data_IF_461584681327
#
_entry.id   IF_461584681327
#
_cell.length_a   1.000
_cell.length_b   1.000
_cell.length_c   1.000
_cell.angle_alpha   90.00
_cell.angle_beta   90.00
_cell.angle_gamma   90.00
#
_symmetry.space_group_name_H-M   'P 1'
#
loop_
_entity.id
_entity.type
_entity.pdbx_description
1 polymer ?
#
# COMPACT_ATOMS: atom_id res chain seq x y z
N UNK A 1 6.75 9.36 -2.05
CA UNK A 1 5.63 9.03 -3.02
C UNK A 1 4.51 10.43 -2.92
N UNK A 2 4.46 11.07 -3.57
CA UNK A 2 3.52 11.99 -3.64
C UNK A 2 2.15 11.89 -4.85
N UNK A 3 0.74 11.07 -4.08
CA UNK A 3 -0.07 10.82 -5.22
C UNK A 3 -0.88 12.28 -5.01
N UNK A 4 -1.52 12.95 -6.20
CA UNK A 4 -2.82 14.09 -6.03
C UNK A 4 -3.88 13.41 -6.80
N UNK A 5 -5.27 13.84 -6.37
CA UNK A 5 -6.55 12.98 -7.19
C UNK A 5 -6.64 14.24 -7.66
N UNK A 6 -7.87 14.23 -8.33
CA UNK A 6 -8.95 15.31 -9.00
C UNK A 6 -10.01 14.53 -9.22
N UNK A 7 -11.21 14.00 -7.84
CA UNK A 7 -12.23 13.98 -8.39
C UNK A 7 -13.21 14.46 -8.91
N UNK A 8 -13.08 15.74 -9.64
CA UNK A 8 -14.04 16.53 -10.27
C UNK A 8 -13.43 15.93 -11.66
N UNK A 9 -11.72 15.47 -12.08
CA UNK A 9 -11.31 15.64 -13.83
C UNK A 9 -11.47 13.90 -14.06
N UNK A 10 -11.99 13.57 -15.46
CA UNK A 10 -11.89 12.84 -16.26
C UNK A 10 -10.16 12.28 -16.16
N UNK A 11 -10.11 10.82 -15.91
CA UNK A 11 -8.52 9.87 -16.08
C UNK A 11 -9.09 9.16 -17.03
N UNK A 12 -7.70 8.22 -17.50
CA UNK A 12 -7.56 7.52 -18.83
C UNK A 12 -8.65 6.06 -18.36
N UNK A 13 -8.64 5.78 -17.06
CA UNK A 13 -9.33 4.61 -16.90
C UNK A 13 -10.74 5.00 -16.39
N UNK A 14 -11.44 6.28 -16.63
CA UNK A 14 -12.77 5.95 -16.74
C UNK A 14 -13.67 6.06 -18.18
N UNK A 15 -14.32 4.85 -18.38
CA UNK A 15 -14.62 5.06 -19.64
C UNK A 15 -15.91 5.17 -20.02
N UNK A 16 -16.68 6.16 -18.77
CA UNK A 16 -18.18 6.80 -19.15
C UNK A 16 -18.04 7.50 -19.89
N UNK A 17 -18.59 7.39 -20.92
CA UNK A 17 -18.73 8.35 -22.30
C UNK A 17 -19.41 9.52 -22.08
N UNK A 18 -20.64 9.35 -20.85
CA UNK A 18 -21.46 9.93 -20.68
C UNK A 18 -21.43 10.71 -19.24
N UNK A 19 -20.62 10.67 -17.98
CA UNK A 19 -21.06 10.89 -16.84
C UNK A 19 -20.17 12.26 -16.57
N UNK A 20 -20.81 13.11 -15.78
CA UNK A 20 -20.30 14.26 -15.94
C UNK A 20 -19.50 14.22 -14.04
N UNK A 21 -18.21 14.27 -14.21
CA UNK A 21 -17.24 14.13 -12.96
C UNK A 21 -18.22 15.48 -12.08
N UNK A 22 -18.10 16.29 -12.47
CA UNK A 22 -18.29 17.65 -11.09
C UNK A 22 -19.34 17.43 -10.52
N UNK A 23 -20.64 16.36 -10.76
CA UNK A 23 -21.50 16.00 -10.25
C UNK A 23 -21.62 14.92 -9.00
N UNK A 24 -20.90 13.97 -9.28
CA UNK A 24 -20.52 12.95 -8.24
C UNK A 24 -19.11 12.73 -8.06
N UNK A 25 -18.30 13.39 -7.65
CA UNK A 25 -17.20 13.77 -7.03
C UNK A 25 -16.73 12.41 -5.86
N UNK A 26 -17.77 11.91 -5.34
CA UNK A 26 -17.57 10.86 -4.07
C UNK A 26 -17.45 9.26 -4.06
N UNK A 27 -18.29 9.58 -5.73
CA UNK A 27 -18.10 8.14 -6.95
C UNK A 27 -17.00 7.85 -7.31
N UNK A 28 -16.41 9.05 -7.86
CA UNK A 28 -15.25 8.73 -8.85
C UNK A 28 -14.46 8.67 -7.98
N UNK A 29 -13.12 7.89 -8.63
CA UNK A 29 -12.08 7.04 -7.84
C UNK A 29 -10.41 7.04 -8.78
N UNK A 30 -9.45 6.97 -8.48
CA UNK A 30 -7.83 6.83 -9.17
C UNK A 30 -7.20 5.79 -8.30
N UNK A 31 -6.51 5.15 -8.76
CA UNK A 31 -5.78 4.07 -8.53
C UNK A 31 -4.43 3.96 -9.12
N UNK A 32 -3.45 3.26 -8.60
CA UNK A 32 -2.11 2.22 -8.71
C UNK A 32 -1.81 1.49 -8.76
N UNK A 33 -1.62 0.36 -9.11
CA UNK A 33 -0.95 -0.85 -9.42
C UNK A 33 -0.04 -1.35 -9.30
N UNK A 34 0.49 -2.74 -9.01
CA UNK A 34 1.80 -3.15 -9.31
C UNK A 34 1.98 -4.71 -9.33
N UNK A 35 2.52 -5.27 -9.75
CA UNK A 35 3.07 -6.77 -9.53
C UNK A 35 3.92 -6.52 -7.93
N UNK A 36 3.71 -8.07 -7.50
CA UNK A 36 4.70 -8.30 -5.97
C UNK A 36 5.35 -9.37 -6.57
N UNK A 37 6.66 -9.22 -5.75
CA UNK A 37 7.73 -10.63 -6.04
C UNK A 37 7.13 -11.84 -5.18
N UNK A 38 7.30 -11.07 -4.06
CA UNK A 38 7.18 -12.13 -3.01
C UNK A 38 5.36 -12.24 -3.16
N UNK A 39 4.69 -13.81 -3.30
CA UNK A 39 3.55 -13.65 -3.58
C UNK A 39 2.49 -14.79 -2.55
N UNK A 40 3.53 -15.50 -1.77
CA UNK A 40 3.26 -15.99 -0.73
C UNK A 40 3.64 -15.45 0.66
N UNK A 41 2.40 -14.48 1.25
CA UNK A 41 2.55 -13.64 2.18
C UNK A 41 2.46 -14.95 3.25
N UNK A 42 1.86 -16.10 3.68
CA UNK A 42 1.77 -16.28 4.85
C UNK A 42 3.46 -17.18 4.82
N UNK A 43 3.49 -17.99 3.49
CA UNK A 43 5.00 -18.37 3.95
C UNK A 43 6.05 -17.28 4.33
N UNK A 44 5.96 -16.04 3.60
CA UNK A 44 7.25 -15.19 3.96
C UNK A 44 6.72 -14.07 5.68
N UNK A 45 5.65 -14.65 5.93
CA UNK A 45 4.96 -13.81 7.20
C UNK A 45 4.63 -12.34 7.32
N UNK A 46 4.22 -11.99 6.06
CA UNK A 46 4.33 -10.63 5.83
C UNK A 46 2.58 -10.82 6.92
N UNK A 47 2.37 -9.38 7.84
CA UNK A 47 1.68 -9.46 8.86
C UNK A 47 0.55 -8.20 8.59
N UNK A 48 1.52 -6.89 8.33
CA UNK A 48 0.67 -5.79 7.72
C UNK A 48 1.07 -4.36 6.39
N UNK A 49 0.66 -4.26 6.16
CA UNK A 49 1.03 -2.60 5.26
C UNK A 49 1.22 -1.79 6.26
N UNK A 50 2.40 -1.23 6.35
CA UNK A 50 2.70 0.45 6.87
C UNK A 50 2.98 0.85 6.31
N UNK A 51 2.54 2.49 6.58
CA UNK A 51 2.68 4.06 5.81
C UNK A 51 2.96 5.21 6.49
N UNK A 52 3.69 5.73 6.17
CA UNK A 52 3.35 7.75 6.53
C UNK A 52 2.90 8.41 5.86
N UNK A 53 1.95 9.08 6.46
CA UNK A 53 1.41 9.83 5.45
C UNK A 53 1.58 11.62 6.20
N UNK A 54 1.89 12.78 5.53
CA UNK A 54 1.77 13.83 5.50
C UNK A 54 0.50 14.11 5.54
N UNK A 55 -0.20 14.59 7.44
CA UNK A 55 -1.44 15.59 7.05
C UNK A 55 -1.46 16.73 6.74
N UNK A 56 -1.53 17.01 5.36
CA UNK A 56 -1.40 17.65 4.84
C UNK A 56 -2.68 18.33 4.07
N UNK A 57 -3.72 16.88 4.00
CA UNK A 57 -4.91 17.45 3.36
C UNK A 57 -6.17 17.51 4.47
N UNK A 58 -5.49 17.58 6.20
CA UNK A 58 -6.48 17.89 7.06
C UNK A 58 -6.77 19.94 6.60
N UNK A 59 -6.21 19.97 6.07
CA UNK A 59 -6.51 21.64 5.45
C UNK A 59 -7.26 21.82 4.15
N UNK A 60 -7.67 20.79 3.68
CA UNK A 60 -8.33 21.12 2.60
C UNK A 60 -9.25 20.38 2.47
N UNK A 61 -9.55 19.69 3.11
CA UNK A 61 -10.81 18.60 3.51
C UNK A 61 -11.97 19.40 4.29
N UNK A 62 -12.97 19.50 3.51
CA UNK A 62 -14.39 20.59 4.43
C UNK A 62 -14.56 19.59 6.11
N UNK A 63 -15.45 20.10 6.42
CA UNK A 63 -16.10 19.43 7.73
C UNK A 63 -17.09 18.41 7.53
N UNK A 64 -16.63 17.57 7.94
CA UNK A 64 -17.49 15.95 7.73
C UNK A 64 -17.14 15.60 6.42
N UNK A 65 -16.26 16.26 5.36
CA UNK A 65 -15.63 14.82 4.18
C UNK A 65 -14.91 13.90 4.86
N UNK A 66 -14.87 12.70 3.75
CA UNK A 66 -14.22 11.92 4.27
C UNK A 66 -13.84 11.22 2.96
N UNK A 67 -12.51 10.27 2.63
CA UNK A 67 -12.02 9.38 1.44
C UNK A 67 -11.80 8.48 2.39
N UNK A 68 -11.36 7.45 1.30
CA UNK A 68 -10.83 6.30 1.55
C UNK A 68 -9.71 5.93 0.68
N UNK A 69 -8.50 5.55 0.95
CA UNK A 69 -7.56 4.70 0.80
C UNK A 69 -7.67 3.04 0.83
N UNK A 70 -8.03 2.62 -0.34
CA UNK A 70 -8.49 1.53 -0.05
C UNK A 70 -6.95 0.17 -1.04
N UNK A 71 -6.85 -0.80 -0.49
CA UNK A 71 -6.03 -1.90 -0.84
C UNK A 71 -6.15 -3.60 -1.13
N UNK A 72 -6.06 -3.44 -2.15
CA UNK A 72 -6.25 -4.61 -3.10
C UNK A 72 -5.02 -5.72 -3.00
N UNK A 73 -5.23 -6.95 -2.32
CA UNK A 73 -4.28 -7.95 -1.93
C UNK A 73 -4.70 -9.00 -2.72
N UNK A 74 -4.02 -9.08 -4.16
CA UNK A 74 -4.37 -10.52 -4.68
C UNK A 74 -4.57 -10.97 -6.26
N UNK A 75 -4.75 -11.33 -7.19
CA UNK A 75 -5.47 -11.41 -8.25
C UNK A 75 -6.20 -10.05 -8.78
N UNK A 76 -5.48 -9.18 -9.60
CA UNK A 76 -6.38 -8.17 -10.32
C UNK A 76 -6.21 -7.83 -11.75
N UNK A 77 -7.34 -7.80 -12.17
CA UNK A 77 -7.13 -7.43 -13.96
C UNK A 77 -6.56 -6.75 -14.53
N UNK A 78 -5.53 -6.91 -15.55
CA UNK A 78 -4.39 -6.04 -16.07
C UNK A 78 -5.68 -5.53 -17.38
N UNK A 79 -6.72 -5.95 -17.43
CA UNK A 79 -7.36 -5.50 -18.55
C UNK A 79 -7.77 -4.25 -18.21
N UNK A 80 -7.78 -3.54 -18.27
CA UNK A 80 -7.96 -1.48 -18.32
C UNK A 80 -9.09 -1.55 -19.07
N UNK A 81 -8.58 -1.46 -20.31
CA UNK A 81 -10.30 -1.20 -21.15
C UNK A 81 -10.80 -2.46 -20.88
N UNK A 82 -12.17 -3.07 -20.06
CA UNK A 82 -12.54 -4.05 -20.14
C UNK A 82 -13.67 -4.70 -21.08
N UNK A 83 -12.61 -4.72 -22.25
CA UNK A 83 -12.87 -5.35 -23.36
C UNK A 83 -12.64 -6.88 -23.69
N UNK A 84 -11.75 -7.24 -22.68
CA UNK A 84 -11.19 -8.57 -22.58
C UNK A 84 -10.36 -9.15 -23.69
N UNK A 85 -9.59 -8.09 -24.26
CA UNK A 85 -8.64 -7.98 -24.88
C UNK A 85 -7.36 -7.56 -24.76
N UNK A 86 -6.19 -8.15 -25.04
CA UNK A 86 -4.66 -7.54 -24.84
C UNK A 86 -4.28 -6.16 -25.23
N UNK A 87 -4.66 -4.82 -25.04
CA UNK A 87 -4.12 -3.97 -25.92
C UNK A 87 -2.62 -3.87 -25.73
N UNK A 88 -1.93 -3.05 -26.89
CA UNK A 88 -0.42 -3.30 -26.79
C UNK A 88 -0.29 -1.85 -28.27
N UNK A 89 0.00 -0.91 -27.86
CA UNK A 89 0.39 -0.02 -28.61
C UNK A 89 1.05 -0.01 -30.25
N UNK A 90 2.39 -1.10 -29.45
CA UNK A 90 3.37 -1.45 -30.81
C UNK A 90 2.19 -2.31 -31.81
N UNK A 91 1.15 -2.93 -31.37
CA UNK A 91 0.93 -3.60 -32.73
C UNK A 91 -0.32 -2.90 -32.81
N UNK A 92 -0.71 -1.47 -33.10
CA UNK A 92 -1.47 -0.66 -33.97
C UNK A 92 -1.17 -0.23 -35.16
N UNK A 93 -2.04 -0.22 -36.21
CA UNK A 93 -1.56 -0.43 -37.67
C UNK A 93 -0.89 1.12 -37.95
N UNK A 94 -0.18 1.22 -38.64
CA UNK A 94 0.60 2.51 -38.98
C UNK A 94 0.64 2.75 -40.64
N UNK A 95 -0.04 1.43 -40.99
CA UNK A 95 -0.59 2.05 -42.36
C UNK A 95 -2.36 0.86 -42.64
N UNK A 96 -2.42 1.42 -44.14
CA UNK A 96 -4.08 1.09 -44.18
C UNK A 96 -4.29 -0.38 -44.33
N UNK A 97 -3.15 -1.42 -44.41
CA UNK A 97 -2.91 -2.42 -44.56
C UNK A 97 -2.96 -3.52 -43.53
N UNK A 98 -2.84 -2.63 -42.42
CA UNK A 98 -2.83 -3.34 -41.33
C UNK A 98 -4.03 -3.71 -40.37
N UNK A 99 -4.83 -4.70 -39.72
CA UNK A 99 -6.04 -4.54 -39.06
C UNK A 99 -6.23 -4.23 -37.33
N UNK A 100 -7.01 -3.66 -37.28
CA UNK A 100 -7.34 -3.91 -35.83
C UNK A 100 -9.01 -4.06 -35.47
N UNK A 101 -9.07 -4.38 -34.24
CA UNK A 101 -10.58 -4.44 -33.45
C UNK A 101 -11.25 -3.14 -32.79
N UNK A 102 -12.33 -2.58 -33.42
CA UNK A 102 -12.81 -1.54 -32.62
C UNK A 102 -13.75 -2.09 -31.71
N UNK A 103 -13.94 -1.41 -30.25
CA UNK A 103 -14.45 -1.46 -29.53
C UNK A 103 -15.66 -0.21 -29.09
N UNK A 104 -16.31 -0.15 -28.02
CA UNK A 104 -16.85 0.90 -27.17
C UNK A 104 -15.87 1.36 -26.47
N UNK A 105 -14.69 0.60 -26.18
CA UNK A 105 -13.29 1.37 -25.65
C UNK A 105 -12.49 1.58 -26.23
N UNK A 106 -12.23 1.37 -27.24
CA UNK A 106 -10.97 1.96 -28.32
C UNK A 106 -10.66 1.25 -29.28
N UNK A 107 -9.25 1.01 -29.81
CA UNK A 107 -8.99 0.28 -30.81
C UNK A 107 -7.88 -0.91 -30.29
N UNK A 108 -8.07 -2.13 -30.46
CA UNK A 108 -7.26 -3.13 -30.48
C UNK A 108 -6.61 -3.80 -31.06
N UNK A 109 -5.22 -3.72 -31.34
CA UNK A 109 -4.53 -4.63 -32.23
C UNK A 109 -5.12 -5.81 -32.12
N UNK A 110 -5.36 -6.59 -33.70
CA UNK A 110 -5.51 -7.71 -33.51
C UNK A 110 -4.67 -8.79 -34.09
N UNK A 111 -3.58 -8.97 -33.80
CA UNK A 111 -2.47 -9.91 -34.00
C UNK A 111 -1.50 -9.59 -32.70
N UNK A 112 -1.47 -10.47 -31.77
CA UNK A 112 -0.53 -10.15 -30.60
C UNK A 112 0.65 -10.27 -31.24
N UNK A 113 2.07 -9.26 -30.69
CA UNK A 113 3.41 -9.29 -31.06
C UNK A 113 3.72 -9.95 -29.56
N UNK A 114 5.00 -10.35 -30.30
CA UNK A 114 5.98 -11.07 -29.23
C UNK A 114 6.94 -10.02 -28.44
N UNK A 115 7.19 -9.17 -29.20
CA UNK A 115 8.46 -8.26 -29.04
C UNK A 115 7.32 -7.27 -29.08
N UNK A 116 7.30 -5.86 -27.49
CA UNK A 116 7.28 -5.04 -27.04
C UNK A 116 8.20 -4.10 -27.76
N UNK A 117 7.93 -3.31 -28.79
CA UNK A 117 9.10 -1.85 -29.37
C UNK A 117 8.34 -1.42 -30.42
N UNK A 118 8.48 0.00 -30.49
CA UNK A 118 7.14 1.03 -31.41
C UNK A 118 7.89 0.91 -32.63
N UNK A 119 7.60 1.01 -33.41
CA UNK A 119 8.55 1.61 -34.91
C UNK A 119 9.25 2.44 -34.84
N UNK A 120 10.30 2.33 -35.80
CA UNK A 120 11.71 3.24 -35.21
C UNK A 120 11.49 4.34 -36.25
N UNK A 121 10.27 4.71 -37.10
CA UNK A 121 10.24 5.65 -38.11
C UNK A 121 9.27 6.81 -36.78
N UNK A 122 9.75 7.88 -36.88
CA UNK A 122 8.62 8.73 -36.03
C UNK A 122 7.34 8.88 -36.68
N UNK A 123 7.27 9.13 -37.68
CA UNK A 123 5.61 9.21 -38.16
C UNK A 123 4.76 8.19 -38.19
N UNK A 124 5.46 6.82 -37.80
CA UNK A 124 4.82 5.61 -38.04
C UNK A 124 4.37 5.42 -36.47
N UNK A 125 5.68 5.60 -35.48
CA UNK A 125 5.47 5.59 -33.72
C UNK A 125 4.67 6.64 -33.54
N UNK A 126 4.16 7.50 -34.14
CA UNK A 126 3.20 8.25 -33.17
C UNK A 126 1.83 7.61 -33.57
N UNK A 127 1.29 7.03 -34.41
CA UNK A 127 0.29 6.51 -34.49
C UNK A 127 0.35 4.86 -33.50
N UNK A 128 1.42 4.53 -33.08
CA UNK A 128 1.15 3.72 -31.91
C UNK A 128 1.71 4.03 -30.53
N UNK A 129 2.23 5.57 -30.23
CA UNK A 129 1.94 5.75 -29.51
C UNK A 129 0.53 6.93 -28.83
N UNK A 130 -0.33 5.83 -28.72
CA UNK A 130 -1.75 6.07 -28.63
C UNK A 130 -2.41 6.11 -27.50
N UNK A 131 -1.80 5.45 -25.84
CA UNK A 131 -2.33 5.06 -24.74
C UNK A 131 -3.16 4.05 -25.23
N UNK A 132 -3.75 3.62 -24.18
CA UNK A 132 -4.31 2.15 -23.99
C UNK A 132 -5.66 2.15 -24.98
N UNK A 133 -6.41 3.11 -25.21
CA UNK A 133 -7.58 3.29 -26.17
C UNK A 133 -7.52 3.15 -27.56
N UNK A 134 -5.79 3.32 -27.77
CA UNK A 134 -5.54 3.36 -29.40
C UNK A 134 -6.19 4.18 -30.22
N UNK A 135 -6.80 5.42 -29.40
CA UNK A 135 -7.03 6.66 -30.17
C UNK A 135 -6.49 7.42 -29.99
N UNK A 136 -6.21 8.85 -31.31
CA UNK A 136 -5.72 9.93 -30.92
C UNK A 136 -6.96 10.96 -30.46
N UNK A 137 -7.09 12.19 -29.75
CA UNK A 137 -7.74 13.29 -29.55
C UNK A 137 -8.79 13.32 -30.79
N UNK A 138 -8.46 13.20 -31.86
CA UNK A 138 -9.65 13.67 -32.96
C UNK A 138 -10.68 12.77 -32.94
N UNK A 139 -9.94 10.80 -32.54
CA UNK A 139 -11.02 10.06 -32.67
C UNK A 139 -11.64 9.58 -31.42
N UNK A 140 -11.03 10.33 -30.68
CA UNK A 140 -11.62 10.45 -28.78
C UNK A 140 -12.49 11.31 -28.87
N UNK A 141 -12.75 12.41 -29.51
CA UNK A 141 -13.73 13.42 -29.66
C UNK A 141 -15.41 12.99 -30.01
N UNK A 142 -15.36 11.86 -31.18
CA UNK A 142 -16.40 11.20 -31.16
C UNK A 142 -16.70 10.00 -29.80
N UNK A 143 -16.51 9.62 -29.10
CA UNK A 143 -16.15 8.76 -28.10
C UNK A 143 -16.96 9.39 -26.78
N UNK A 144 -16.11 10.50 -26.41
CA UNK A 144 -16.30 11.18 -25.03
C UNK A 144 -17.14 12.72 -25.48
N UNK A 145 -18.09 12.78 -25.25
CA UNK A 145 -19.11 14.01 -25.76
C UNK A 145 -18.66 15.21 -24.54
N UNK A 146 -18.09 14.57 -23.01
CA UNK A 146 -18.01 15.85 -22.12
C UNK A 146 -16.50 15.71 -21.66
N UNK A 147 -16.05 15.02 -22.37
CA UNK A 147 -14.65 14.95 -22.12
C UNK A 147 -13.80 16.90 -22.56
N UNK A 148 -12.69 17.31 -21.63
CA UNK A 148 -11.76 18.34 -22.13
C UNK A 148 -11.38 17.96 -23.62
N UNK A 149 -12.23 18.81 -24.98
CA UNK A 149 -11.56 19.03 -26.14
C UNK A 149 -10.55 18.68 -26.95
N UNK A 150 -9.40 19.10 -25.82
CA UNK A 150 -8.06 19.01 -26.01
C UNK A 150 -7.51 17.66 -25.58
N UNK A 151 -8.10 16.97 -25.05
CA UNK A 151 -7.88 15.60 -24.30
C UNK A 151 -8.87 14.60 -23.90
N UNK A 152 -9.98 14.22 -24.71
CA UNK A 152 -10.82 14.01 -24.77
C UNK A 152 -11.01 12.33 -22.99
N UNK A 153 -10.06 11.76 -23.60
CA UNK A 153 -9.81 10.63 -23.11
C UNK A 153 -9.12 10.76 -21.56
N UNK A 154 -8.45 12.39 -21.12
CA UNK A 154 -7.77 12.67 -19.99
C UNK A 154 -6.82 11.65 -19.75
N UNK A 155 -5.87 11.78 -20.80
CA UNK A 155 -4.68 10.45 -20.92
C UNK A 155 -3.14 10.89 -21.62
N UNK A 156 -3.11 12.24 -22.22
CA UNK A 156 -2.46 13.46 -22.96
C UNK A 156 -1.07 13.01 -22.22
N UNK A 157 0.16 12.31 -21.83
CA UNK A 157 1.32 12.75 -21.93
C UNK A 157 1.61 14.60 -21.69
N UNK A 158 2.32 14.57 -20.71
CA UNK A 158 3.34 15.86 -20.74
C UNK A 158 4.07 16.02 -20.16
N UNK A 159 5.15 16.10 -20.60
CA UNK A 159 6.71 16.16 -19.70
C UNK A 159 6.68 17.69 -18.86
N UNK A 160 7.09 17.12 -17.36
CA UNK A 160 7.02 18.03 -16.41
C UNK A 160 7.69 19.39 -16.54
N UNK A 161 8.68 19.21 -17.05
CA UNK A 161 9.22 20.47 -17.50
C UNK A 161 9.07 21.55 -18.61
N UNK A 162 8.03 21.07 -19.39
CA UNK A 162 7.40 22.11 -20.56
C UNK A 162 5.79 22.37 -19.78
N UNK A 163 5.41 22.35 -18.97
CA UNK A 163 4.70 23.29 -18.27
C UNK A 163 5.13 24.08 -16.59
N UNK A 164 4.52 25.19 -16.83
CA UNK A 164 4.72 25.99 -15.91
C UNK A 164 3.51 25.90 -14.82
N UNK A 165 4.09 26.82 -13.30
CA UNK A 165 2.97 26.60 -12.37
C UNK A 165 4.13 25.66 -11.06
N UNK A 166 2.84 25.26 -9.86
CA UNK A 166 3.63 24.70 -9.26
C UNK A 166 3.87 23.39 -9.48
N UNK A 167 4.48 22.57 -8.72
CA UNK A 167 5.07 21.31 -9.17
C UNK A 167 3.49 20.10 -9.40
N UNK A 168 2.77 20.54 -8.49
CA UNK A 168 1.26 19.49 -8.68
C UNK A 168 1.02 19.84 -10.21
N UNK A 169 0.87 21.11 -10.33
CA UNK A 169 0.58 21.03 -11.94
C UNK A 169 1.47 20.73 -12.81
N UNK A 170 2.93 21.01 -12.96
CA UNK A 170 3.22 20.32 -13.73
C UNK A 170 3.64 18.63 -13.97
N UNK A 171 3.26 18.47 -12.98
CA UNK A 171 3.20 16.78 -13.00
C UNK A 171 2.00 15.83 -13.14
N UNK A 172 1.04 17.08 -13.40
CA UNK A 172 -0.31 16.53 -13.59
C UNK A 172 -0.89 15.68 -15.00
N UNK A 173 -0.42 15.76 -15.98
CA UNK A 173 -0.35 14.79 -17.39
C UNK A 173 1.31 14.00 -17.30
N UNK A 174 1.66 13.58 -16.50
CA UNK A 174 3.07 13.04 -16.23
C UNK A 174 3.44 11.73 -16.83
N UNK A 175 2.08 11.16 -16.18
CA UNK A 175 1.32 9.97 -16.31
C UNK A 175 0.04 10.06 -17.20
N UNK A 176 -0.11 10.50 -18.21
CA UNK A 176 -0.58 10.34 -19.64
C UNK A 176 -0.15 9.13 -20.09
N UNK A 177 -0.93 8.47 -21.16
CA UNK A 177 -0.16 7.18 -22.00
C UNK A 177 -0.10 7.95 -23.43
N UNK A 178 -0.92 8.52 -23.99
CA UNK A 178 -0.69 9.31 -25.16
C UNK A 178 0.15 10.02 -25.45
N UNK A 179 1.08 9.33 -26.48
CA UNK A 179 2.56 10.15 -26.91
C UNK A 179 3.51 10.58 -25.74
N UNK A 180 3.72 9.09 -24.88
CA UNK A 180 4.59 9.21 -23.57
C UNK A 180 5.64 8.60 -24.10
N UNK A 181 5.67 8.24 -25.22
CA UNK A 181 7.17 7.13 -26.33
C UNK A 181 7.46 8.22 -27.02
N UNK A 182 7.92 9.45 -27.26
CA UNK A 182 8.56 10.25 -28.20
C UNK A 182 9.99 10.09 -28.94
N UNK A 183 10.16 10.00 -29.99
CA UNK A 183 11.41 9.60 -30.61
C UNK A 183 13.23 10.59 -29.93
N UNK A 184 12.47 11.67 -29.26
CA UNK A 184 13.23 12.33 -28.35
C UNK A 184 14.13 13.27 -29.82
N UNK A 185 13.90 13.43 -30.58
CA UNK A 185 14.68 14.24 -31.74
C UNK A 185 14.88 15.56 -31.71
N UNK A 186 13.97 16.09 -30.56
CA UNK A 186 13.90 17.60 -30.53
C UNK A 186 14.05 17.80 -28.78
N UNK A 187 14.81 18.80 -28.39
CA UNK A 187 14.96 19.21 -27.16
C UNK A 187 14.16 19.32 -26.35
N UNK A 188 13.22 19.44 -26.66
CA UNK A 188 11.84 19.76 -26.05
C UNK A 188 10.67 18.60 -25.58
N UNK A 189 10.51 17.49 -27.10
CA UNK A 189 9.84 16.22 -26.79
C UNK A 189 11.04 15.38 -25.78
N UNK A 190 10.32 14.88 -24.61
CA UNK A 190 11.10 14.24 -23.63
C UNK A 190 9.42 13.02 -23.06
N UNK A 191 10.12 11.70 -23.60
CA UNK A 191 9.35 10.77 -22.59
C UNK A 191 9.44 10.50 -21.28
N UNK A 192 7.88 9.61 -21.04
CA UNK A 192 8.39 9.21 -19.40
C UNK A 192 8.91 7.27 -19.60
N UNK A 193 8.81 7.13 -21.04
CA UNK A 193 9.00 5.86 -21.25
C UNK A 193 9.60 5.59 -22.78
N UNK A 194 10.14 4.48 -23.28
CA UNK A 194 10.71 4.17 -24.30
C UNK A 194 9.85 2.95 -24.49
N UNK A 195 9.26 2.08 -24.08
CA UNK A 195 8.51 1.14 -24.40
C UNK A 195 7.38 1.11 -24.70
N UNK A 196 6.37 0.61 -24.96
CA UNK A 196 4.57 0.70 -25.42
C UNK A 196 4.30 0.31 -24.36
N UNK A 197 3.03 1.21 -24.22
CA UNK A 197 1.99 0.56 -23.23
C UNK A 197 1.14 -0.55 -23.24
N UNK A 198 1.64 -1.85 -22.20
CA UNK A 198 0.78 -2.70 -22.63
C UNK A 198 -0.43 -3.02 -21.47
N UNK A 199 -0.95 -4.01 -21.43
CA UNK A 199 -1.84 -4.83 -20.08
C UNK A 199 -1.27 -5.76 -20.03
N UNK A 200 -0.29 -5.67 -19.56
CA UNK A 200 0.56 -6.64 -18.75
C UNK A 200 1.39 -6.15 -18.08
N UNK A 201 1.10 -5.81 -16.59
CA UNK A 201 1.67 -5.10 -15.51
C UNK A 201 2.91 -6.10 -14.82
N UNK A 202 2.68 -7.02 -15.41
CA UNK A 202 3.40 -8.26 -14.32
C UNK A 202 4.53 -8.76 -15.52
N UNK A 203 4.78 -8.64 -16.76
CA UNK A 203 5.58 -8.98 -18.13
C UNK A 203 5.92 -10.31 -18.12
N UNK A 204 4.60 -11.13 -17.77
CA UNK A 204 4.65 -12.65 -18.49
C UNK A 204 3.96 -12.69 -19.60
N UNK A 205 3.65 -11.60 -20.45
CA UNK A 205 3.27 -12.03 -21.76
C UNK A 205 1.88 -12.66 -22.36
N UNK A 206 1.02 -12.48 -21.01
CA UNK A 206 -0.47 -12.61 -20.57
C UNK A 206 -1.08 -11.56 -19.90
N UNK A 207 -2.63 -11.74 -19.96
CA UNK A 207 -3.08 -10.71 -19.65
C UNK A 207 -4.00 -11.10 -18.75
N UNK A 208 -3.77 -10.94 -17.19
CA UNK A 208 -4.43 -11.60 -15.99
C UNK A 208 -6.22 -10.63 -15.99
N UNK A 209 -7.34 -11.60 -16.32
CA UNK A 209 -8.67 -11.12 -16.56
C UNK A 209 -9.53 -11.15 -14.98
N UNK A 210 -8.44 -11.99 -13.75
CA UNK A 210 -9.05 -12.17 -12.75
C UNK A 210 -9.11 -11.10 -11.43
N UNK A 211 -10.44 -10.62 -11.24
CA UNK A 211 -10.51 -9.97 -9.59
C UNK A 211 -10.65 -10.84 -8.64
N UNK A 212 -10.08 -11.18 -7.96
CA UNK A 212 -9.92 -12.00 -6.92
C UNK A 212 -8.79 -11.47 -5.45
N UNK A 213 -9.28 -10.84 -5.11
CA UNK A 213 -8.54 -10.43 -3.91
C UNK A 213 -9.23 -10.00 -2.68
N UNK A 214 -8.58 -9.81 -1.57
CA UNK A 214 -8.50 -9.10 -0.72
C UNK A 214 -8.58 -7.39 -0.76
N UNK A 215 -9.71 -6.97 0.16
CA UNK A 215 -10.03 -5.36 0.10
C UNK A 215 -9.67 -4.61 1.39
N UNK A 216 -9.01 -3.81 2.07
CA UNK A 216 -8.85 -3.26 2.86
C UNK A 216 -8.99 -1.41 2.64
N UNK A 217 -10.20 -1.12 3.59
CA UNK A 217 -10.20 0.41 3.57
C UNK A 217 -10.32 1.07 4.60
N UNK A 218 -9.23 2.18 4.16
CA UNK A 218 -8.60 2.68 5.64
C UNK A 218 -9.14 4.58 5.24
N UNK A 219 -10.33 4.73 6.07
CA UNK A 219 -10.51 6.21 5.95
C UNK A 219 -9.87 7.24 6.52
N UNK A 220 -10.06 8.10 5.70
CA UNK A 220 -9.14 9.03 5.59
C UNK A 220 -10.33 10.45 5.76
N UNK A 221 -9.98 10.97 6.82
CA UNK A 221 -10.91 12.21 7.62
C UNK A 221 -10.14 13.69 7.95
N UNK A 222 -11.00 14.54 7.70
CA UNK A 222 -9.93 15.68 8.28
C UNK A 222 -9.24 15.89 9.16
N UNK A 223 -9.62 15.33 10.45
CA UNK A 223 -8.66 15.38 11.93
C UNK A 223 -8.76 13.90 12.18
N UNK A 224 -7.92 13.02 11.21
CA UNK A 224 -7.32 11.80 12.22
C UNK A 224 -6.90 11.81 13.42
N UNK A 225 -7.30 10.84 14.30
CA UNK A 225 -6.35 10.84 15.53
C UNK A 225 -6.68 9.00 15.92
N UNK A 226 -5.62 8.97 16.62
CA UNK A 226 -5.65 7.01 17.31
C UNK A 226 -7.00 6.98 17.61
N UNK A 227 -8.27 7.53 18.02
CA UNK A 227 -9.32 7.45 18.89
C UNK A 227 -10.43 7.32 17.62
N UNK A 228 -10.02 8.29 16.32
CA UNK A 228 -11.20 7.96 15.34
C UNK A 228 -11.14 6.81 14.00
N UNK A 229 -9.83 6.76 14.22
CA UNK A 229 -8.95 5.96 13.32
C UNK A 229 -8.38 4.59 13.68
N UNK A 230 -9.21 3.44 13.57
CA UNK A 230 -7.96 2.01 14.09
C UNK A 230 -6.23 1.69 13.12
N UNK A 231 -6.31 2.26 12.60
CA UNK A 231 -5.62 1.73 12.11
C UNK A 231 -4.15 3.17 11.90
N UNK A 232 -4.36 4.12 12.79
CA UNK A 232 -3.24 5.07 13.09
C UNK A 232 -2.29 4.08 14.31
N UNK A 233 -1.02 3.93 14.47
CA UNK A 233 -0.18 3.25 15.05
C UNK A 233 0.39 4.19 15.64
N UNK A 234 0.92 5.32 15.39
CA UNK A 234 1.25 6.37 15.71
C UNK A 234 1.45 8.05 14.87
N UNK A 235 1.79 8.50 15.61
CA UNK A 235 1.56 10.32 15.44
C UNK A 235 2.83 11.00 16.07
N UNK A 236 3.93 11.43 14.62
CA UNK A 236 4.96 12.50 15.08
C UNK A 236 4.21 13.71 14.49
N UNK A 237 4.71 14.79 15.92
CA UNK A 237 4.10 16.51 15.40
C UNK A 237 5.77 17.24 15.59
N UNK A 238 5.79 18.49 14.48
CA UNK A 238 7.04 18.93 14.60
C UNK A 238 6.76 20.25 14.38
N UNK A 239 6.77 20.76 15.54
CA UNK A 239 5.88 22.61 15.47
C UNK A 239 7.34 23.83 14.97
N UNK A 240 8.60 22.85 14.34
CA UNK A 240 9.63 23.77 13.79
C UNK A 240 10.18 22.96 13.08
N UNK A 241 9.72 22.93 11.99
CA UNK A 241 10.57 22.48 10.24
C UNK A 241 10.91 23.82 10.02
N UNK A 242 12.37 24.11 9.25
CA UNK A 242 12.71 24.77 8.76
C UNK A 242 13.19 24.67 7.15
N UNK A 243 12.11 25.20 6.57
CA UNK A 243 11.77 25.04 5.27
C UNK A 243 13.36 25.76 4.49
N UNK A 244 13.82 25.22 3.67
CA UNK A 244 14.65 26.11 2.25
C UNK A 244 14.70 27.67 2.14
N UNK A 245 13.72 28.17 2.43
CA UNK A 245 13.27 29.51 1.82
C UNK A 245 13.76 30.03 3.36
N UNK A 246 13.65 29.50 4.52
CA UNK A 246 14.20 29.93 6.08
C UNK A 246 13.01 30.27 6.98
N UNK A 247 11.84 30.00 6.01
CA UNK A 247 10.52 30.06 6.71
C UNK A 247 10.65 29.00 7.70
N UNK A 248 9.82 29.01 8.62
CA UNK A 248 9.23 27.54 9.66
C UNK A 248 7.57 27.17 9.30
N UNK A 249 7.62 26.14 9.49
CA UNK A 249 6.43 25.59 9.85
C UNK A 249 6.50 24.09 10.66
N UNK A 250 4.87 24.19 10.70
CA UNK A 250 4.32 22.58 11.39
C UNK A 250 4.50 21.64 10.45
N UNK A 251 4.43 20.28 11.13
CA UNK A 251 4.56 18.79 9.69
C UNK A 251 3.71 17.82 11.70
N UNK A 252 2.84 17.36 10.77
CA UNK A 252 2.55 16.37 11.24
C UNK A 252 2.33 14.95 10.27
N UNK A 253 2.91 13.92 11.02
CA UNK A 253 2.71 12.60 10.20
C UNK A 253 1.87 11.35 10.58
N UNK A 254 1.58 10.53 9.72
CA UNK A 254 0.51 9.75 10.67
C UNK A 254 0.75 8.85 10.42
N UNK A 255 1.20 7.57 10.88
CA UNK A 255 1.66 6.00 10.81
C UNK A 255 0.25 5.26 10.51
N UNK A 256 0.09 4.85 9.80
CA UNK A 256 -0.80 3.84 9.49
C UNK A 256 -0.57 2.36 9.22
N UNK A 257 -0.93 1.33 10.05
CA UNK A 257 -0.30 -0.11 10.31
C UNK A 257 -1.91 -0.79 9.99
N UNK A 258 -1.97 -1.82 8.38
CA UNK A 258 -3.15 -2.27 8.62
C UNK A 258 -2.89 -3.57 8.55
N UNK A 259 -3.04 -4.65 9.17
CA UNK A 259 -3.02 -5.73 9.41
C UNK A 259 -3.68 -6.27 8.18
N UNK A 260 -3.30 -7.08 7.50
CA UNK A 260 -3.43 -8.23 6.55
C UNK A 260 -4.48 -9.56 6.64
N UNK A 261 -4.16 -9.79 7.78
CA UNK A 261 -4.67 -11.54 8.12
C UNK A 261 -6.39 -11.06 8.43
N UNK A 262 -7.18 -11.90 7.15
CA UNK A 262 -8.55 -11.93 7.64
C UNK A 262 -8.85 -12.01 8.99
N UNK A 263 -8.56 -12.71 9.83
CA UNK A 263 -9.40 -13.28 11.19
C UNK A 263 -9.31 -11.88 11.96
N UNK A 264 -8.33 -10.80 11.59
CA UNK A 264 -8.34 -9.79 11.96
C UNK A 264 -9.82 -8.78 11.95
N UNK A 265 -10.52 -8.80 10.61
CA UNK A 265 -11.50 -8.18 10.63
C UNK A 265 -12.67 -9.14 10.73
N UNK A 266 -12.58 -10.26 10.64
CA UNK A 266 -13.79 -10.95 10.97
C UNK A 266 -14.57 -11.34 12.10
N UNK A 267 -15.90 -11.45 12.37
CA UNK A 267 -16.52 -11.29 13.38
C UNK A 267 -15.83 -9.95 14.55
N UNK A 268 -15.58 -9.19 13.94
CA UNK A 268 -14.86 -8.03 14.93
C UNK A 268 -15.49 -6.69 14.44
N UNK A 269 -15.39 -5.74 14.99
CA UNK A 269 -15.41 -4.05 14.75
C UNK A 269 -15.03 -3.33 13.89
N UNK A 270 -14.05 -4.39 13.49
CA UNK A 270 -13.30 -3.68 11.96
C UNK A 270 -13.91 -4.67 10.95
N UNK A 271 -14.65 -5.88 11.03
CA UNK A 271 -15.64 -5.92 9.36
C UNK A 271 -15.86 -5.02 8.61
N UNK A 272 -16.39 -4.07 8.57
CA UNK A 272 -16.52 -2.80 8.04
C UNK A 272 -15.62 -2.19 7.17
N UNK A 273 -14.21 -2.64 7.39
CA UNK A 273 -12.97 -1.97 6.90
C UNK A 273 -12.42 -3.05 5.91
N UNK A 274 -13.19 -4.17 5.73
CA UNK A 274 -12.27 -5.33 5.26
C UNK A 274 -13.38 -6.18 4.05
N UNK A 275 -12.95 -6.74 2.74
CA UNK A 275 -14.31 -7.37 2.18
C UNK A 275 -13.12 -8.47 1.43
N UNK A 276 -13.99 -9.86 0.69
CA UNK A 276 -13.17 -10.78 -0.23
C UNK A 276 -13.65 -10.68 -1.35
N UNK A 277 -13.07 -10.63 -2.08
CA UNK A 277 -13.60 -10.18 -3.83
C UNK A 277 -13.64 -11.52 -4.47
N UNK A 278 -14.57 -12.10 -4.68
CA UNK A 278 -15.20 -13.22 -5.76
C UNK A 278 -13.80 -14.35 -5.22
N UNK A 279 -14.30 -14.49 -4.12
CA UNK A 279 -13.67 -16.19 -3.54
C UNK A 279 -12.67 -16.31 -2.96
N UNK A 280 -11.44 -14.97 -2.71
CA UNK A 280 -9.95 -15.52 -2.20
C UNK A 280 -10.49 -15.87 -0.83
N UNK A 281 -9.34 -17.06 -0.77
CA UNK A 281 -9.43 -17.70 0.68
C UNK A 281 -8.23 -17.82 1.03
N UNK A 282 -6.84 -17.38 0.79
CA UNK A 282 -6.29 -17.05 1.45
C UNK A 282 -4.99 -16.71 0.81
N UNK A 283 -3.78 -15.92 1.54
CA UNK A 283 -2.62 -15.09 1.38
C UNK A 283 -1.33 -16.10 0.55
N UNK A 284 -1.83 -16.94 -0.01
CA UNK A 284 -0.53 -17.59 -0.93
C UNK A 284 -0.48 -17.30 -1.81
N UNK A 285 -1.15 -16.87 -2.66
CA UNK A 285 -1.13 -16.38 -4.08
C UNK A 285 -1.17 -14.51 -4.32
N UNK A 286 -0.84 -13.74 -3.69
CA UNK A 286 -0.79 -12.63 -3.63
C UNK A 286 0.04 -12.11 -5.03
N UNK A 287 -0.45 -11.68 -6.11
CA UNK A 287 0.52 -11.38 -7.25
C UNK A 287 0.41 -9.85 -7.44
N UNK A 288 -0.52 -9.00 -7.01
CA UNK A 288 -0.83 -7.55 -7.11
C UNK A 288 -1.40 -6.88 -5.74
N UNK A 289 -0.49 -5.52 -5.80
CA UNK A 289 -1.40 -4.80 -5.00
C UNK A 289 -1.61 -3.28 -5.70
N UNK A 290 -2.64 -2.81 -5.11
CA UNK A 290 -3.25 -2.09 -5.65
C UNK A 290 -3.56 -1.11 -4.45
N UNK A 291 -3.95 -0.13 -4.77
CA UNK A 291 -3.80 1.08 -4.54
C UNK A 291 -5.14 2.75 -4.67
N UNK A 292 -6.10 2.48 -3.89
CA UNK A 292 -7.39 3.59 -5.21
C UNK A 292 -7.60 4.52 -4.03
N UNK A 293 -8.13 5.66 -4.47
CA UNK A 293 -8.25 6.67 -3.84
C UNK A 293 -9.86 6.86 -4.00
N UNK A 294 -10.52 6.71 -3.62
CA UNK A 294 -12.07 7.01 -3.36
C UNK A 294 -12.89 8.07 -2.33
N UNK A 295 -14.31 8.27 -2.78
CA UNK A 295 -14.57 9.30 -1.94
C UNK A 295 -14.34 10.77 -1.53
N UNK A 296 -13.21 11.33 -1.63
CA UNK A 296 -12.70 13.33 -1.52
C UNK A 296 -13.82 13.38 -2.70
N UNK A 297 -13.90 14.81 -2.12
CA UNK A 297 -15.01 15.54 -2.96
C UNK A 297 -14.12 16.42 -3.43
N UNK A 298 -12.71 16.92 -2.95
CA UNK A 298 -12.07 17.84 -3.35
C UNK A 298 -10.62 17.44 -3.82
N UNK A 299 -9.58 18.47 -4.24
CA UNK A 299 -8.61 17.57 -4.95
C UNK A 299 -7.86 17.39 -3.68
N UNK A 300 -7.27 16.27 -3.48
CA UNK A 300 -6.56 15.88 -2.28
C UNK A 300 -4.88 15.49 -2.63
N UNK A 301 -3.92 15.39 -2.18
CA UNK A 301 -2.73 15.02 -2.11
C UNK A 301 -2.26 14.50 -1.14
N UNK A 302 -2.27 13.39 -0.87
CA UNK A 302 -1.25 12.63 -0.57
C UNK A 302 0.05 12.32 -0.45
N UNK A 303 1.23 12.87 0.40
CA UNK A 303 2.33 12.40 0.85
C UNK A 303 2.84 10.97 1.33
N UNK A 304 3.41 10.43 0.93
CA UNK A 304 3.94 8.81 1.82
C UNK A 304 5.22 8.67 1.87
N UNK A 305 5.82 8.53 3.03
CA UNK A 305 7.15 9.14 3.53
C UNK A 305 7.52 7.58 3.27
N UNK A 306 7.06 6.39 3.34
CA UNK A 306 7.16 4.92 3.55
C UNK A 306 5.93 4.08 2.98
N UNK A 307 5.89 3.15 1.90
CA UNK A 307 4.80 2.08 2.11
C UNK A 307 5.46 0.92 1.36
N UNK A 308 5.34 -0.27 2.89
CA UNK A 308 6.17 -1.41 3.54
C UNK A 308 5.07 -2.33 3.78
N UNK A 309 5.56 -3.52 3.22
CA UNK A 309 4.68 -4.66 3.61
C UNK A 309 5.91 -4.98 5.22
N UNK A 310 5.44 -5.00 5.90
CA UNK A 310 5.69 -5.86 7.30
C UNK A 310 6.22 -7.24 7.74
N UNK A 311 7.08 -7.68 7.51
CA UNK A 311 7.48 -8.89 8.18
C UNK A 311 8.24 -9.15 9.64
N UNK A 312 7.51 -10.45 9.52
CA UNK A 312 7.87 -10.82 11.23
C UNK A 312 8.83 -12.11 11.41
N UNK A 313 9.69 -12.53 11.42
CA UNK A 313 10.94 -13.65 12.05
C UNK A 313 9.57 -14.42 13.08
N UNK A 314 8.47 -13.91 13.73
CA UNK A 314 7.79 -14.36 14.68
C UNK A 314 6.54 -14.93 13.65
N UNK A 315 6.13 -15.73 13.45
CA UNK A 315 4.30 -16.37 13.23
C UNK A 315 3.28 -16.09 14.35
N UNK A 316 2.34 -16.27 14.00
CA UNK A 316 1.30 -16.02 15.34
C UNK A 316 0.92 -17.05 15.45
N UNK A 317 0.54 -17.93 16.30
CA UNK A 317 0.29 -19.33 16.88
C UNK A 317 -1.65 -18.61 17.05
N UNK A 318 -2.29 -19.78 15.57
CA UNK A 318 -3.38 -19.49 15.25
C UNK A 318 -4.41 -20.77 15.86
N UNK A 319 -3.93 -21.73 16.70
CA UNK A 319 -4.60 -22.71 17.29
C UNK A 319 -4.74 -22.32 18.77
N UNK A 320 -5.67 -22.99 19.54
CA UNK A 320 -6.04 -23.03 20.78
C UNK A 320 -5.27 -23.80 21.55
N UNK A 321 -4.46 -22.97 22.52
CA UNK A 321 -3.60 -23.36 23.57
C UNK A 321 -4.75 -23.68 24.89
N UNK A 322 -5.17 -23.46 25.05
CA UNK A 322 -6.36 -23.53 25.98
C UNK A 322 -7.28 -24.72 25.80
N UNK A 323 -6.96 -25.87 26.86
CA UNK A 323 -7.67 -27.27 26.57
C UNK A 323 -9.32 -27.33 26.71
N UNK A 324 -9.80 -25.93 26.74
CA UNK A 324 -11.24 -25.58 27.31
C UNK A 324 -11.86 -24.80 26.24
N UNK A 325 -11.24 -25.31 24.61
CA UNK A 325 -12.17 -24.82 23.78
C UNK A 325 -12.60 -22.75 24.10
N UNK A 326 -12.03 -22.31 24.83
CA UNK A 326 -12.33 -20.73 24.84
C UNK A 326 -11.52 -19.81 23.84
N UNK A 327 -11.67 -19.82 22.69
CA UNK A 327 -11.40 -18.73 22.04
C UNK A 327 -12.41 -17.18 21.89
N UNK A 328 -11.47 -16.51 22.53
CA UNK A 328 -12.12 -15.22 22.85
C UNK A 328 -12.20 -14.35 22.05
N UNK A 329 -13.14 -13.89 20.56
CA UNK A 329 -12.90 -13.16 19.69
C UNK A 329 -12.98 -11.51 20.03
N UNK A 330 -13.19 -10.99 21.38
CA UNK A 330 -12.73 -10.01 21.53
C UNK A 330 -11.21 -9.70 22.06
N UNK A 331 -10.56 -10.35 22.28
CA UNK A 331 -9.46 -10.65 22.31
C UNK A 331 -8.17 -9.95 21.62
N UNK A 332 -7.84 -8.80 21.35
CA UNK A 332 -7.05 -8.10 20.25
C UNK A 332 -5.51 -8.29 20.38
N UNK A 333 -4.76 -9.55 19.91
CA UNK A 333 -3.36 -9.72 19.47
C UNK A 333 -2.54 -8.87 18.54
N UNK A 334 -1.71 -8.01 18.90
CA UNK A 334 -0.90 -7.47 17.89
C UNK A 334 0.23 -8.03 18.33
N UNK A 335 1.04 -8.61 16.92
CA UNK A 335 2.69 -8.85 17.19
C UNK A 335 3.30 -7.80 15.80
N UNK A 336 4.56 -7.22 16.59
CA UNK A 336 5.15 -6.31 15.81
C UNK A 336 6.65 -5.84 16.29
N UNK A 337 7.34 -5.05 16.09
CA UNK A 337 8.73 -5.27 16.51
C UNK A 337 8.74 -2.92 16.75
N UNK A 338 9.53 -3.20 17.87
CA UNK A 338 9.83 -2.17 18.17
C UNK A 338 11.40 -1.89 18.15
N UNK A 339 11.61 -1.01 17.73
CA UNK A 339 13.40 -0.28 17.27
C UNK A 339 13.86 1.09 17.83
N UNK A 340 15.21 1.32 17.32
CA UNK A 340 15.81 2.02 18.13
C UNK A 340 15.67 3.29 17.39
N UNK A 341 15.45 3.27 15.88
CA UNK A 341 15.15 4.48 14.75
C UNK A 341 13.88 4.94 15.03
N UNK A 342 12.96 4.16 14.95
CA UNK A 342 11.46 4.00 14.94
C UNK A 342 11.01 5.17 16.18
N UNK A 343 11.09 4.09 17.45
CA UNK A 343 10.91 4.07 19.01
C UNK A 343 11.22 4.73 19.89
N UNK A 344 12.93 5.17 19.58
CA UNK A 344 13.07 5.99 20.47
C UNK A 344 12.74 6.90 21.50
N UNK A 345 11.43 7.65 20.14
CA UNK A 345 10.96 8.73 20.99
C UNK A 345 9.33 8.45 21.40
N UNK A 346 9.08 7.42 20.97
CA UNK A 346 7.64 6.90 21.49
C UNK A 346 7.64 7.32 22.69
N UNK A 347 6.00 7.27 23.14
CA UNK A 347 5.15 7.13 24.69
C UNK A 347 4.78 6.17 24.95
N UNK A 348 4.32 5.60 25.84
CA UNK A 348 4.51 6.79 27.43
C UNK A 348 6.22 6.21 27.54
N UNK A 349 6.53 5.16 27.42
CA UNK A 349 7.85 4.70 27.56
C UNK A 349 8.98 4.55 25.95
N UNK A 350 9.78 5.36 25.85
CA UNK A 350 10.82 5.13 25.13
C UNK A 350 11.32 3.63 24.39
N UNK A 351 11.86 3.23 23.17
CA UNK A 351 12.76 2.00 23.14
C UNK A 351 14.26 2.33 23.90
N UNK A 352 14.62 1.51 24.22
CA UNK A 352 15.99 2.17 24.67
C UNK A 352 16.64 0.38 24.37
N UNK A 353 18.09 0.42 24.43
CA UNK A 353 18.86 -1.00 23.84
C UNK A 353 18.69 -1.28 24.78
N UNK A 354 18.59 -2.90 25.16
CA UNK A 354 18.61 -3.37 26.45
C UNK A 354 20.36 -3.64 26.89
N UNK A 355 20.42 -3.91 28.24
CA UNK A 355 21.87 -3.78 28.82
C UNK A 355 22.59 -5.07 28.39
N UNK A 356 23.90 -4.43 27.62
CA UNK A 356 24.84 -5.19 27.14
C UNK A 356 24.78 -5.71 25.74
N UNK A 357 23.30 -5.30 24.82
CA UNK A 357 22.97 -5.31 23.38
C UNK A 357 23.94 -4.19 22.67
N UNK A 358 24.79 -4.43 21.97
CA UNK A 358 25.28 -3.25 21.33
C UNK A 358 24.72 -3.66 19.72
N UNK A 359 24.85 -2.51 19.07
CA UNK A 359 24.36 -2.28 17.66
C UNK A 359 25.32 -2.96 16.51
N UNK A 360 24.98 -3.72 15.69
CA UNK A 360 25.81 -3.90 15.16
C UNK A 360 26.85 -2.90 13.60
N UNK A 361 27.83 -2.82 13.91
CA UNK A 361 28.36 -2.06 13.28
C UNK A 361 28.56 -2.54 11.63
N UNK A 362 28.02 -1.99 10.48
CA UNK A 362 28.34 -2.55 8.95
C UNK A 362 29.31 -1.44 8.80
N UNK A 363 30.56 -1.62 7.98
CA UNK A 363 31.31 -1.60 7.02
C UNK A 363 31.52 -0.81 6.13
N UNK A 364 30.96 0.26 5.15
CA UNK A 364 30.44 0.02 3.73
C UNK A 364 31.31 1.32 3.36
N UNK A 365 32.02 1.25 2.42
CA UNK A 365 33.00 2.38 1.68
C UNK A 365 33.16 3.27 2.27
N UNK A 366 33.79 3.00 3.89
CA UNK A 366 34.45 5.15 4.56
C UNK A 366 33.15 4.95 5.50
N UNK A 367 32.07 4.54 5.66
CA UNK A 367 31.59 4.56 6.66
C UNK A 367 30.75 3.26 7.19
N UNK A 368 30.74 3.70 9.02
CA UNK A 368 30.12 3.15 9.54
C UNK A 368 28.70 3.09 9.47
N UNK A 369 27.75 2.23 9.24
CA UNK A 369 26.62 1.97 9.19
C UNK A 369 26.28 0.92 10.85
N UNK A 370 25.45 2.07 11.82
CA UNK A 370 25.12 0.69 12.38
C UNK A 370 23.59 0.18 12.00
N UNK A 371 23.07 -1.22 11.95
CA UNK A 371 22.07 -1.55 11.94
C UNK A 371 21.75 -1.10 13.26
N UNK A 372 19.96 -1.05 12.83
CA UNK A 372 18.77 -0.84 13.47
C UNK A 372 18.38 -2.06 14.29
N UNK A 373 18.82 -2.23 15.51
CA UNK A 373 18.36 -3.21 16.48
C UNK A 373 16.75 -2.82 16.85
N UNK A 374 15.57 -4.28 16.81
CA UNK A 374 15.00 -4.66 17.39
C UNK A 374 14.49 -5.29 17.82
N UNK A 375 13.50 -5.38 18.97
CA UNK A 375 12.52 -6.52 19.68
C UNK A 375 11.49 -7.10 19.20
N UNK A 376 11.00 -7.90 19.67
CA UNK A 376 9.80 -8.57 19.63
C UNK A 376 8.98 -7.77 20.47
N UNK A 377 7.51 -6.90 19.93
CA UNK A 377 6.44 -6.68 20.61
C UNK A 377 5.44 -7.39 20.26
N UNK A 378 4.78 -7.95 21.42
CA UNK A 378 3.72 -8.33 21.51
C UNK A 378 2.45 -7.48 22.27
N UNK A 379 1.94 -7.10 21.63
CA UNK A 379 0.30 -6.39 22.35
C UNK A 379 -0.70 -7.07 22.27
N UNK A 380 -1.65 -7.46 24.00
CA UNK A 380 -2.37 -7.86 24.55
C UNK A 380 -3.73 -6.96 24.49
N UNK A 381 -4.62 -6.61 23.92
CA UNK A 381 -5.75 -6.58 24.82
C UNK A 381 -7.39 -7.21 25.25
N UNK A 382 -7.85 -6.95 26.15
CA UNK A 382 -9.20 -7.65 26.70
C UNK A 382 -8.90 -8.93 26.96
N UNK A 383 -7.79 -9.43 27.31
CA UNK A 383 -7.49 -10.98 27.48
C UNK A 383 -8.15 -11.06 28.49
N UNK A 384 -8.89 -12.13 28.36
CA UNK A 384 -9.84 -12.97 29.58
C UNK A 384 -9.01 -14.10 30.43
N UNK A 385 -9.49 -14.23 31.80
CA UNK A 385 -8.95 -15.26 32.75
C UNK A 385 -8.95 -16.50 31.69
N UNK A 386 -7.96 -17.21 31.75
CA UNK A 386 -7.70 -18.19 30.85
C UNK A 386 -7.23 -18.65 29.30
N UNK A 387 -7.40 -17.08 28.83
CA UNK A 387 -7.33 -17.03 27.69
C UNK A 387 -5.87 -16.61 27.27
N UNK A 388 -5.52 -17.36 26.28
CA UNK A 388 -4.18 -17.57 25.55
C UNK A 388 -3.76 -16.75 24.51
N UNK A 389 -2.76 -15.85 24.24
CA UNK A 389 -2.01 -15.82 23.19
C UNK A 389 -0.68 -16.20 22.47
N UNK A 390 -0.18 -16.67 21.44
CA UNK A 390 1.47 -17.07 21.48
C UNK A 390 1.93 -16.63 19.90
N UNK A 391 2.95 -16.65 20.30
CA UNK A 391 3.87 -16.67 18.53
C UNK A 391 4.73 -17.60 18.82
N UNK A 392 5.00 -18.02 17.45
CA UNK A 392 6.47 -19.32 17.39
C UNK A 392 7.32 -18.64 16.17
N UNK A 393 8.40 -19.18 16.54
CA UNK A 393 9.60 -19.28 15.34
C UNK A 393 10.27 -20.28 15.11
N UNK A 394 10.45 -21.30 14.33
CA UNK A 394 10.92 -22.30 13.62
C UNK A 394 12.49 -22.06 13.87
N UNK A 395 13.51 -23.22 15.22
CA UNK A 395 14.68 -22.53 15.19
C UNK A 395 14.96 -24.07 14.93
N UNK A 396 16.25 -23.85 13.68
CA UNK A 396 17.27 -25.18 13.53
C UNK A 396 18.57 -24.84 14.42
N UNK A 397 18.62 -25.18 15.84
CA UNK A 397 19.42 -25.31 16.66
C UNK A 397 19.40 -26.46 17.27
N UNK A 398 20.41 -27.31 17.21
CA UNK A 398 21.18 -27.89 18.91
C UNK A 398 21.01 -27.69 19.84
N UNK A 399 19.93 -27.65 21.04
CA UNK A 399 19.74 -26.72 21.86
C UNK A 399 20.82 -27.96 23.11
N UNK A 400 21.11 -28.71 22.73
CA UNK A 400 21.98 -29.86 23.49
C UNK A 400 23.11 -28.86 23.96
N UNK A 401 23.51 -27.74 22.84
CA UNK A 401 25.17 -27.32 23.17
C UNK A 401 24.81 -26.06 23.82
N UNK A 402 23.51 -26.25 24.66
CA UNK A 402 23.40 -24.75 25.19
C UNK A 402 22.96 -24.95 27.09
N UNK A 403 23.25 -24.18 27.75
CA UNK A 403 23.18 -24.67 29.46
C UNK A 403 22.11 -23.84 29.82
N UNK A 404 21.95 -22.41 29.22
CA UNK A 404 21.17 -21.38 29.97
C UNK A 404 20.57 -20.93 28.38
N UNK A 405 19.47 -20.31 28.53
CA UNK A 405 18.23 -18.79 28.11
C UNK A 405 18.39 -17.88 28.89
N UNK A 406 18.62 -16.87 27.93
CA UNK A 406 18.56 -15.50 28.17
C UNK A 406 17.92 -14.42 27.46
N UNK A 407 17.01 -13.86 28.28
CA UNK A 407 16.16 -12.85 27.61
C UNK A 407 15.85 -11.60 28.24
N UNK A 408 15.89 -10.58 28.01
CA UNK A 408 15.52 -9.52 28.41
C UNK A 408 13.69 -9.10 27.41
N UNK A 409 13.21 -8.93 28.96
CA UNK A 409 11.48 -8.80 28.71
C UNK A 409 11.09 -7.56 29.47
N UNK A 410 10.65 -6.82 28.73
CA UNK A 410 9.69 -5.53 29.08
C UNK A 410 8.56 -4.98 28.83
N UNK A 411 7.90 -5.17 30.14
CA UNK A 411 6.48 -5.18 30.36
C UNK A 411 5.91 -3.78 30.15
N UNK A 412 5.00 -3.38 29.97
CA UNK A 412 4.51 -1.68 29.59
C UNK A 412 2.39 -2.09 29.83
N UNK A 413 1.83 -0.74 30.74
CA UNK A 413 0.68 -1.29 30.47
C UNK A 413 0.22 -0.07 29.14
N UNK A 414 -0.66 -0.67 28.24
CA UNK A 414 -1.28 0.87 27.53
C UNK A 414 -2.20 1.44 27.84
N UNK A 415 -2.48 1.51 28.77
CA UNK A 415 -4.11 2.19 29.81
C UNK A 415 -2.80 3.37 31.30
N UNK A 416 -1.81 2.98 31.00
CA UNK A 416 -1.00 3.76 32.35
C UNK A 416 -1.53 3.32 34.01
N UNK A 417 -1.87 1.81 33.92
CA UNK A 417 -2.88 1.53 35.00
C UNK A 417 -1.82 0.30 36.27
N UNK A 418 -0.59 0.10 35.30
CA UNK A 418 0.44 -0.94 35.77
C UNK A 418 1.12 -0.18 36.68
N UNK A 419 1.78 -0.04 38.64
CA UNK A 419 2.67 -0.01 39.15
C UNK A 419 3.62 0.19 38.60
N UNK A 420 4.67 1.04 38.43
CA UNK A 420 6.31 0.77 38.52
C UNK A 420 6.72 0.06 39.21
N UNK A 421 7.52 -1.14 38.67
CA UNK A 421 8.55 -1.64 39.51
C UNK A 421 9.23 -1.14 40.69
N UNK A 422 9.04 -1.38 41.59
CA UNK A 422 9.63 -0.39 42.83
C UNK A 422 8.71 0.42 43.56
N UNK A 423 7.17 0.43 43.16
CA UNK A 423 6.33 1.52 43.86
C UNK A 423 5.78 0.91 45.54
N UNK A 424 6.22 -0.07 45.29
CA UNK A 424 5.83 -0.96 46.97
C UNK A 424 4.47 -1.59 47.31
N UNK A 425 3.46 -1.48 46.03
CA UNK A 425 2.18 -1.48 46.06
C UNK A 425 2.05 -3.59 45.92
N UNK A 426 1.36 -3.47 46.46
CA UNK A 426 1.36 -5.46 46.50
C UNK A 426 1.30 -6.19 45.28
N UNK A 427 1.78 -7.14 45.38
CA UNK A 427 1.87 -8.52 44.81
C UNK A 427 0.44 -9.13 44.03
N UNK A 428 -0.99 -8.55 44.13
CA UNK A 428 -2.05 -8.70 43.62
C UNK A 428 -1.75 -8.47 41.98
N UNK A 429 -1.30 -7.70 41.62
CA UNK A 429 -1.00 -7.37 40.09
C UNK A 429 0.35 -8.16 39.39
N UNK A 430 0.91 -8.58 40.85
CA UNK A 430 1.72 -9.65 39.72
C UNK A 430 1.59 -10.61 39.11
N UNK A 431 0.71 -11.01 38.96
CA UNK A 431 0.19 -12.49 38.66
C UNK A 431 -1.60 -12.24 37.51
N UNK A 432 -1.50 -11.43 36.93
CA UNK A 432 -2.45 -11.19 36.19
C UNK A 432 -2.24 -11.88 35.01
N UNK A 433 -0.89 -10.92 34.36
CA UNK A 433 -0.26 -11.53 33.31
C UNK A 433 0.82 -12.56 33.33
N UNK A 434 0.85 -13.68 33.01
CA UNK A 434 1.88 -14.66 32.70
C UNK A 434 2.78 -14.92 31.23
N UNK A 435 3.68 -14.45 31.02
CA UNK A 435 4.10 -14.77 29.60
C UNK A 435 5.11 -16.13 30.11
N UNK A 436 5.26 -17.02 28.92
CA UNK A 436 5.92 -18.77 29.22
C UNK A 436 6.42 -19.13 27.80
N UNK A 437 7.57 -19.50 27.81
CA UNK A 437 8.35 -20.26 26.55
C UNK A 437 8.21 -21.46 26.64
N UNK A 438 7.59 -21.75 25.28
CA UNK A 438 7.92 -23.48 25.15
C UNK A 438 8.49 -23.56 23.77
N UNK A 439 9.41 -24.83 24.34
CA UNK A 439 10.64 -25.40 23.19
C UNK A 439 10.21 -26.77 23.23
N UNK A 440 10.41 -27.32 21.82
CA UNK A 440 9.90 -28.00 21.26
C UNK A 440 9.78 -28.65 19.94
N UNK A 441 9.20 -29.66 19.65
CA UNK A 441 8.90 -29.91 18.21
C UNK A 441 7.09 -29.71 17.98
N UNK A 442 7.42 -29.01 16.32
CA UNK A 442 5.79 -28.67 16.15
C UNK A 442 4.86 -29.45 15.64
N UNK A 443 5.16 -30.89 16.07
CA UNK A 443 4.84 -31.73 15.10
C UNK A 443 3.44 -32.76 15.87
N UNK A 444 3.29 -32.54 17.28
CA UNK A 444 2.45 -33.89 17.84
C UNK A 444 1.80 -32.76 18.99
N UNK A 445 0.89 -32.46 18.23
CA UNK A 445 -0.49 -32.16 19.27
C UNK A 445 -1.92 -33.12 18.49
N UNK A 446 -1.75 -34.08 18.07
CA UNK A 446 -2.68 -35.10 18.18
C UNK A 446 -2.97 -35.74 19.24
N UNK A 447 -3.66 -35.29 20.40
CA UNK A 447 -4.01 -36.07 21.44
C UNK A 447 -5.29 -35.31 22.29
#
# INVERSE_FOLDING_TARGET
LDLTYYPSEKGPYNNNVSEDFNQNTNENWAGIFRKINTTNFQKSNVEYIQFWILDNFSDNMSDGEFGEIVFHLGNISEDILPDGKKQYENGLPVDESDTFQSSVWGNTPSTQSIIYAFNNIESQRQKQDLGYDGLDDDDELNNYSNGNPEDPAGDNYEYYLQRSGSILNRYKNYNGTQGNSPTQTTSNQRGSTNLPDVEDVNNDNTMNRINSYFEYRIPIRKYNTKQNNPFISDVRENTNVQLANGSTTSSRWLQFKIPIFPEYYEGTNFSNYFDRVNGISDLKSIRFIRMVLNGFQSQTTLRFATLDLIKTDWKRYTRNLNRENMFNSETNFEIGSVNILDNENRKPINYVLPPGVEREELFNNNSIIRQNEQSLSLKVQNLKPKDLRAVYKNIDLDLRHYKKIKMFVHAESLVNEFPLPGSGVDSEYDKRLVAFLRIGDAVSYTH
#
